data_IF_972151348246
#
_entry.id   IF_972151348246
#
_cell.length_a   1.000
_cell.length_b   1.000
_cell.length_c   1.000
_cell.angle_alpha   90.00
_cell.angle_beta   90.00
_cell.angle_gamma   90.00
#
_symmetry.space_group_name_H-M   'P 1'
#
loop_
_entity.id
_entity.type
_entity.pdbx_description
1 polymer ?
#
# COMPACT_ATOMS: atom_id res chain seq x y z
N UNK A 1 11.50 25.97 4.46
CA UNK A 1 10.02 25.58 3.79
C UNK A 1 9.11 25.28 4.89
N UNK A 2 8.12 26.44 4.74
CA UNK A 2 7.11 26.53 5.87
C UNK A 2 6.27 25.32 6.01
N UNK A 3 6.08 24.68 7.49
CA UNK A 3 5.07 23.68 8.17
C UNK A 3 3.97 24.30 8.22
N UNK A 4 3.36 24.68 7.30
CA UNK A 4 1.74 25.48 6.93
C UNK A 4 1.13 24.46 6.71
N UNK A 5 0.24 23.67 7.78
CA UNK A 5 -0.95 22.96 7.38
C UNK A 5 -0.77 21.70 9.11
N UNK A 6 -0.59 21.91 9.85
CA UNK A 6 -0.90 21.07 11.34
C UNK A 6 -2.13 20.75 11.22
N UNK A 7 -2.93 19.82 10.29
CA UNK A 7 -4.68 19.88 10.24
C UNK A 7 -5.09 18.64 10.92
N UNK A 8 -4.66 18.46 12.29
CA UNK A 8 -5.71 17.39 12.86
C UNK A 8 -5.39 17.36 13.94
N UNK A 9 -6.65 19.06 14.35
CA UNK A 9 -7.36 18.74 16.38
C UNK A 9 -8.51 17.66 16.05
N UNK A 10 -8.34 16.77 16.83
CA UNK A 10 -9.18 15.20 17.22
C UNK A 10 -9.05 14.13 16.07
N UNK A 11 -7.83 14.29 15.56
CA UNK A 11 -7.42 13.16 14.48
C UNK A 11 -7.05 11.80 15.58
N UNK A 12 -7.83 10.90 15.00
CA UNK A 12 -7.69 9.51 15.45
C UNK A 12 -7.19 8.83 14.26
N UNK A 13 -5.90 7.80 14.46
CA UNK A 13 -5.90 7.02 13.36
C UNK A 13 -6.36 5.29 14.00
N UNK A 14 -7.17 4.78 13.28
CA UNK A 14 -7.43 3.41 13.78
C UNK A 14 -7.19 2.47 12.37
N UNK A 15 -5.98 1.45 12.69
CA UNK A 15 -5.44 0.63 11.32
C UNK A 15 -6.41 -0.27 10.91
N UNK A 16 -7.08 -0.92 11.99
CA UNK A 16 -8.62 -2.03 11.42
C UNK A 16 -9.52 -1.08 10.61
N UNK A 17 -9.99 -0.39 11.26
CA UNK A 17 -11.13 0.61 10.74
C UNK A 17 -10.15 1.18 9.15
N UNK A 18 -9.13 1.40 8.55
CA UNK A 18 -8.52 1.93 7.72
C UNK A 18 -8.38 0.78 6.55
N UNK A 19 -7.93 -0.13 6.92
CA UNK A 19 -7.61 -1.35 6.25
C UNK A 19 -8.61 -2.06 5.69
N UNK A 20 -9.85 -2.21 6.60
CA UNK A 20 -11.08 -2.58 6.02
C UNK A 20 -11.69 -1.88 5.45
N UNK A 21 -11.44 -0.38 5.27
CA UNK A 21 -12.13 1.09 4.35
C UNK A 21 -11.48 0.65 3.26
N UNK A 22 -10.42 0.74 2.74
CA UNK A 22 -9.36 0.06 1.45
C UNK A 22 -9.88 -1.01 1.33
N UNK A 23 -9.84 -2.01 1.89
CA UNK A 23 -10.12 -3.43 1.03
C UNK A 23 -11.49 -3.59 0.99
N UNK A 24 -12.41 -2.77 1.35
CA UNK A 24 -14.12 -3.07 1.12
C UNK A 24 -13.86 -1.92 -0.14
N UNK A 25 -13.15 -0.45 -0.43
CA UNK A 25 -13.14 0.35 -1.95
C UNK A 25 -12.46 0.15 -2.79
N UNK A 26 -11.22 -1.57 -2.56
CA UNK A 26 -10.82 -2.08 -3.57
C UNK A 26 -11.72 -2.98 -4.12
N UNK A 27 -12.20 -3.97 -3.38
CA UNK A 27 -13.74 -4.40 -3.82
C UNK A 27 -14.56 -4.00 -4.53
N UNK A 28 -15.03 -2.39 -4.46
CA UNK A 28 -16.02 -1.72 -5.15
C UNK A 28 -15.21 -1.57 -6.57
N UNK A 29 -14.06 -1.28 -6.60
CA UNK A 29 -13.65 -1.07 -7.64
C UNK A 29 -13.22 -2.23 -8.41
N UNK A 30 -13.04 -3.62 -8.09
CA UNK A 30 -13.02 -4.69 -8.79
C UNK A 30 -14.16 -4.76 -9.41
N UNK A 31 -15.42 -5.06 -8.75
CA UNK A 31 -16.83 -5.12 -9.23
C UNK A 31 -17.31 -3.64 -10.52
N UNK A 32 -16.61 -2.68 -10.33
CA UNK A 32 -16.78 -1.76 -11.53
C UNK A 32 -16.15 -1.93 -12.65
N UNK A 33 -15.19 -2.90 -12.13
CA UNK A 33 -14.05 -3.40 -13.50
C UNK A 33 -14.59 -4.21 -14.32
N UNK A 34 -14.99 -5.37 -13.74
CA UNK A 34 -15.94 -6.16 -14.42
C UNK A 34 -17.26 -5.65 -15.37
N UNK A 35 -17.88 -4.22 -14.60
CA UNK A 35 -18.91 -3.57 -14.96
C UNK A 35 -18.33 -2.99 -16.77
N UNK A 36 -16.83 -2.76 -16.26
CA UNK A 36 -16.19 -1.79 -17.42
C UNK A 36 -15.66 -2.56 -18.67
N UNK A 37 -15.40 -4.12 -18.04
CA UNK A 37 -14.96 -4.98 -18.93
C UNK A 37 -16.28 -5.24 -20.45
N UNK A 38 -17.88 -5.59 -19.75
CA UNK A 38 -18.66 -5.79 -19.89
C UNK A 38 -19.18 -4.71 -20.89
N UNK A 39 -19.04 -3.21 -20.49
CA UNK A 39 -19.40 -1.79 -21.21
C UNK A 39 -18.15 -1.75 -22.58
N UNK A 40 -17.13 -2.43 -22.51
CA UNK A 40 -16.18 -2.28 -23.37
C UNK A 40 -16.42 -3.50 -24.82
N UNK A 41 -17.12 -4.23 -24.03
CA UNK A 41 -17.68 -5.21 -24.89
C UNK A 41 -18.63 -5.24 -26.48
N UNK A 42 -19.52 -4.13 -25.24
CA UNK A 42 -20.88 -3.60 -26.15
C UNK A 42 -20.54 -2.63 -26.73
N UNK A 43 -19.30 -1.56 -26.60
CA UNK A 43 -19.12 -0.75 -27.14
C UNK A 43 -18.08 -1.45 -28.79
N UNK A 44 -17.29 -2.50 -28.39
CA UNK A 44 -16.46 -3.21 -29.57
C UNK A 44 -17.64 -3.95 -30.24
N UNK A 45 -19.05 -4.56 -30.11
CA UNK A 45 -20.08 -4.80 -30.86
C UNK A 45 -20.63 -3.72 -31.68
N UNK A 46 -20.49 -2.80 -31.07
CA UNK A 46 -21.26 -1.52 -32.27
C UNK A 46 -20.00 -1.32 -33.11
N UNK A 47 -18.67 -1.36 -32.88
CA UNK A 47 -17.55 -1.00 -33.88
C UNK A 47 -17.68 -1.87 -34.87
N UNK A 48 -17.17 -3.08 -34.77
CA UNK A 48 -17.83 -4.21 -35.21
C UNK A 48 -18.93 -4.71 -36.24
N UNK A 49 -20.09 -3.75 -36.54
CA UNK A 49 -21.19 -3.73 -36.65
C UNK A 49 -20.75 -3.91 -38.17
N UNK A 50 -21.35 -5.37 -39.14
CA UNK A 50 -20.99 -5.80 -40.25
C UNK A 50 -21.63 -4.68 -41.42
N UNK A 51 -21.75 -5.65 -42.69
CA UNK A 51 -22.36 -4.74 -43.99
C UNK A 51 -23.70 -4.43 -43.98
N UNK A 52 -24.06 -4.71 -43.04
CA UNK A 52 -25.40 -3.87 -43.02
C UNK A 52 -25.82 -2.14 -42.31
N UNK A 53 -24.89 -2.27 -42.05
CA UNK A 53 -24.29 -0.74 -41.33
C UNK A 53 -22.98 -0.40 -42.19
N UNK A 54 -23.40 0.91 -43.12
CA UNK A 54 -22.73 1.07 -44.01
C UNK A 54 -23.08 2.73 -44.18
N UNK A 55 -22.43 3.74 -44.97
CA UNK A 55 -22.34 4.48 -44.99
C UNK A 55 -21.25 6.16 -44.25
N UNK A 56 -21.14 7.60 -44.65
CA UNK A 56 -20.40 7.68 -44.01
C UNK A 56 -21.23 8.18 -42.21
N UNK A 57 -22.09 8.35 -42.28
CA UNK A 57 -22.38 8.02 -40.84
C UNK A 57 -22.63 7.35 -39.92
N UNK A 58 -22.38 5.74 -40.48
CA UNK A 58 -22.00 4.78 -39.55
C UNK A 58 -20.81 4.42 -39.17
N UNK A 59 -20.05 4.94 -40.58
CA UNK A 59 -18.35 4.99 -40.29
C UNK A 59 -18.10 6.05 -39.22
N UNK A 60 -18.49 6.78 -38.95
CA UNK A 60 -18.40 8.22 -37.75
C UNK A 60 -19.22 7.57 -36.70
N UNK A 61 -19.99 6.82 -36.56
CA UNK A 61 -20.55 6.28 -35.43
C UNK A 61 -19.46 4.82 -34.86
N UNK A 62 -19.25 3.88 -36.13
CA UNK A 62 -18.20 2.83 -35.75
C UNK A 62 -17.32 3.69 -35.04
N UNK A 63 -16.32 4.58 -35.55
CA UNK A 63 -15.10 5.00 -34.89
C UNK A 63 -15.36 5.81 -33.43
N UNK A 64 -16.57 6.34 -33.50
CA UNK A 64 -17.07 7.41 -32.32
C UNK A 64 -16.92 5.76 -31.09
N UNK A 65 -17.70 5.02 -31.45
CA UNK A 65 -17.70 3.53 -30.09
C UNK A 65 -16.34 3.08 -30.21
N UNK A 66 -15.22 3.02 -31.14
CA UNK A 66 -14.25 2.24 -31.25
C UNK A 66 -13.15 3.12 -30.48
N UNK A 67 -13.41 4.62 -30.20
CA UNK A 67 -12.67 5.50 -29.51
C UNK A 67 -13.23 5.29 -27.69
N UNK A 68 -14.44 4.94 -27.46
CA UNK A 68 -15.41 4.94 -26.58
C UNK A 68 -14.59 3.60 -25.99
N UNK A 69 -14.46 2.39 -26.48
CA UNK A 69 -14.02 1.45 -26.83
C UNK A 69 -12.40 1.56 -25.83
N UNK A 70 -11.30 2.29 -26.91
CA UNK A 70 -9.81 2.62 -26.23
C UNK A 70 -9.97 3.53 -25.12
N UNK A 71 -10.94 4.35 -24.73
CA UNK A 71 -11.08 5.19 -23.49
C UNK A 71 -11.31 3.88 -21.97
N UNK A 72 -12.18 3.56 -22.11
CA UNK A 72 -12.56 1.88 -21.17
C UNK A 72 -11.48 1.59 -20.99
N UNK A 73 -10.31 1.44 -21.76
CA UNK A 73 -9.20 0.60 -22.01
C UNK A 73 -8.44 1.38 -20.64
N UNK A 74 -8.05 2.88 -20.53
CA UNK A 74 -7.91 3.79 -19.67
C UNK A 74 -7.80 3.63 -18.49
N UNK A 75 -9.55 3.82 -17.93
CA UNK A 75 -10.13 3.51 -17.18
C UNK A 75 -9.74 1.80 -16.51
N UNK A 76 -9.75 1.03 -17.30
CA UNK A 76 -9.44 0.00 -16.46
C UNK A 76 -8.23 -0.18 -15.80
N UNK A 77 -7.33 0.34 -16.43
CA UNK A 77 -5.41 0.69 -16.23
C UNK A 77 -5.50 1.40 -14.76
N UNK A 78 -6.78 2.75 -15.07
CA UNK A 78 -6.88 3.67 -13.64
C UNK A 78 -7.22 2.92 -12.35
N UNK A 79 -8.74 1.80 -12.80
CA UNK A 79 -9.28 1.01 -11.86
C UNK A 79 -7.99 0.12 -11.11
N UNK A 80 -6.85 -0.48 -11.92
CA UNK A 80 -6.00 -1.32 -11.42
C UNK A 80 -5.16 -0.48 -10.70
N UNK A 81 -4.79 0.81 -11.23
CA UNK A 81 -3.60 1.46 -10.17
C UNK A 81 -4.52 1.50 -8.73
N UNK A 82 -5.64 1.98 -8.75
CA UNK A 82 -6.35 2.32 -7.22
C UNK A 82 -7.00 1.16 -6.79
N UNK A 83 -6.85 -0.14 -7.07
CA UNK A 83 -6.72 -1.70 -6.27
C UNK A 83 -5.22 -1.60 -5.51
N UNK A 84 -4.58 -1.55 -6.58
CA UNK A 84 -2.87 -1.40 -6.18
C UNK A 84 -2.25 -0.80 -5.12
N UNK A 85 -3.01 0.84 -5.08
CA UNK A 85 -3.14 1.29 -4.00
C UNK A 85 -3.97 1.26 -2.68
N UNK A 86 -4.94 0.73 -2.90
CA UNK A 86 -5.60 0.36 -2.00
C UNK A 86 -5.25 -0.74 -1.11
N UNK A 87 -4.75 -1.65 -1.94
CA UNK A 87 -4.38 -3.14 -1.27
C UNK A 87 -2.99 -3.02 -0.50
N UNK A 88 -2.36 -1.96 -1.06
CA UNK A 88 -0.76 -1.71 -0.50
C UNK A 88 -1.35 -0.96 0.64
N UNK A 89 -1.88 -0.47 1.26
CA UNK A 89 -2.28 0.08 2.33
C UNK A 89 -1.88 -0.84 3.59
N UNK A 90 -2.42 -1.75 3.85
CA UNK A 90 -2.01 -2.72 5.14
C UNK A 90 -0.79 -2.78 5.14
N UNK A 91 0.28 -3.27 3.78
CA UNK A 91 1.79 -3.39 4.16
C UNK A 91 1.98 -2.25 4.26
N UNK A 92 1.87 -0.95 3.69
CA UNK A 92 2.67 0.05 4.49
C UNK A 92 2.66 0.65 6.02
N UNK A 93 1.16 0.23 6.51
CA UNK A 93 1.09 0.08 7.83
C UNK A 93 1.89 -0.51 8.61
N UNK A 94 1.88 -1.45 8.14
CA UNK A 94 2.67 -2.75 8.70
C UNK A 94 4.39 -2.43 8.78
N UNK A 95 4.88 -1.78 7.91
CA UNK A 95 6.40 -0.98 7.93
C UNK A 95 6.61 0.05 8.62
N UNK A 96 4.99 0.64 8.86
CA UNK A 96 5.44 2.23 9.73
C UNK A 96 5.20 1.32 11.50
N UNK A 97 5.03 0.14 11.48
CA UNK A 97 4.67 -0.46 12.98
C UNK A 97 3.33 -0.34 13.25
N UNK A 98 2.23 0.42 12.31
CA UNK A 98 0.80 1.43 12.75
C UNK A 98 0.35 0.15 12.27
N UNK A 99 0.20 -1.12 12.08
CA UNK A 99 -0.75 -2.28 11.53
C UNK A 99 -1.48 -2.82 12.66
N UNK A 100 -2.44 -4.23 12.18
CA UNK A 100 -3.39 -4.93 13.63
C UNK A 100 -4.33 -3.92 14.39
N UNK A 101 -4.22 -3.91 15.28
CA UNK A 101 -5.11 -3.63 16.58
C UNK A 101 -4.67 -1.89 16.69
N UNK A 102 -3.43 -1.19 15.92
CA UNK A 102 -3.42 -0.29 16.61
C UNK A 102 -4.57 1.07 16.60
N UNK A 103 -4.34 1.25 17.36
CA UNK A 103 -5.14 3.08 17.72
C UNK A 103 -4.32 4.04 18.03
N UNK A 104 -4.09 5.04 17.75
CA UNK A 104 -3.73 6.51 18.03
C UNK A 104 -4.22 7.89 18.22
N UNK A 105 -4.49 8.11 18.96
CA UNK A 105 -5.15 9.37 19.74
C UNK A 105 -4.20 10.77 19.36
N UNK A 106 -4.53 11.41 18.53
CA UNK A 106 -3.63 12.63 18.49
C UNK A 106 -3.18 13.50 19.48
N UNK A 107 -4.70 13.73 19.78
CA UNK A 107 -5.08 14.50 20.45
C UNK A 107 -4.09 14.54 21.93
N UNK A 108 -4.29 13.19 22.60
CA UNK A 108 -3.96 12.71 23.67
C UNK A 108 -1.92 12.50 23.99
N UNK A 109 -1.92 11.88 22.48
CA UNK A 109 -0.14 12.37 22.60
C UNK A 109 0.00 13.62 22.18
N UNK A 110 -0.39 14.80 21.83
CA UNK A 110 0.20 16.29 21.42
C UNK A 110 -0.44 17.06 22.59
N UNK A 111 -1.43 16.97 23.47
CA UNK A 111 -1.84 17.50 24.36
C UNK A 111 -1.40 16.92 25.83
N UNK A 112 -2.63 15.99 25.78
CA UNK A 112 -2.63 15.45 27.31
C UNK A 112 -1.54 14.65 28.21
N UNK A 113 -0.96 13.89 27.34
CA UNK A 113 0.75 13.03 27.46
C UNK A 113 1.72 14.19 27.57
N UNK A 114 1.67 15.21 26.95
CA UNK A 114 2.99 15.99 26.87
C UNK A 114 2.94 17.14 28.15
N UNK A 115 1.54 17.76 28.70
CA UNK A 115 0.95 17.78 30.00
C UNK A 115 1.94 16.84 31.32
N UNK A 116 1.67 16.07 31.22
CA UNK A 116 1.88 14.84 31.70
C UNK A 116 3.31 14.77 32.15
N UNK A 117 3.73 14.62 30.87
CA UNK A 117 5.06 14.42 31.00
C UNK A 117 5.77 15.62 31.39
N UNK A 118 5.63 17.14 31.17
CA UNK A 118 6.03 18.21 32.23
C UNK A 118 5.86 18.58 33.51
N UNK A 119 4.19 17.72 33.74
CA UNK A 119 4.10 18.01 35.31
C UNK A 119 4.58 17.21 36.38
N UNK A 120 5.23 16.02 35.96
CA UNK A 120 6.04 14.63 36.47
C UNK A 120 7.27 15.37 36.11
N UNK A 121 8.29 16.07 35.76
CA UNK A 121 9.54 16.51 35.78
C UNK A 121 9.02 17.27 37.09
N UNK A 122 8.52 18.22 36.97
CA UNK A 122 8.21 19.46 37.51
C UNK A 122 8.08 19.36 39.19
N UNK A 123 6.68 17.80 39.30
CA UNK A 123 7.24 17.70 40.45
C UNK A 123 7.87 16.92 40.91
N UNK A 124 8.71 16.08 40.33
CA UNK A 124 10.26 15.09 41.13
C UNK A 124 10.60 16.55 41.38
N UNK A 125 11.50 17.63 40.57
CA UNK A 125 12.37 18.63 40.56
C UNK A 125 11.76 19.51 42.13
N UNK A 126 10.62 19.56 42.27
CA UNK A 126 10.73 20.50 43.42
C UNK A 126 10.38 19.83 44.57
N UNK A 127 10.06 18.67 44.59
CA UNK A 127 10.00 18.02 46.16
C UNK A 127 11.51 17.25 46.59
N UNK A 128 12.15 16.93 44.95
CA UNK A 128 13.87 16.92 45.05
C UNK A 128 14.64 18.31 46.34
N UNK A 129 14.13 19.57 45.56
CA UNK A 129 14.36 20.59 45.89
C UNK A 129 13.47 21.02 47.46
N UNK A 130 12.51 21.04 47.49
CA UNK A 130 12.09 21.17 48.82
C UNK A 130 12.94 20.29 49.65
N UNK A 131 13.39 18.72 49.75
CA UNK A 131 13.81 17.88 50.65
C UNK A 131 15.05 18.68 50.79
N UNK A 132 16.50 19.08 49.68
CA UNK A 132 17.24 19.48 49.60
C UNK A 132 17.10 20.84 50.71
N UNK A 133 16.34 21.50 50.47
CA UNK A 133 15.98 22.40 51.45
C UNK A 133 16.25 22.25 53.13
N UNK A 134 15.34 20.91 53.23
CA UNK A 134 14.96 20.68 54.88
C UNK A 134 16.20 19.87 55.23
N UNK A 135 16.91 19.24 54.28
CA UNK A 135 18.49 18.42 54.85
C UNK A 135 19.45 19.52 55.25
N UNK A 136 19.17 20.55 54.47
CA UNK A 136 20.30 21.91 54.60
C UNK A 136 20.27 22.38 55.68
N UNK A 137 18.66 22.34 55.98
CA UNK A 137 18.35 22.97 57.25
C UNK A 137 18.92 22.62 58.84
N UNK A 138 19.52 20.86 59.04
CA UNK A 138 20.15 20.44 59.88
C UNK A 138 21.42 20.12 59.50
N UNK A 139 22.12 20.49 59.02
CA UNK A 139 23.12 19.76 57.93
C UNK A 139 24.75 20.03 59.10
N UNK A 140 24.07 20.69 59.88
CA UNK A 140 24.82 21.38 61.66
C UNK A 140 24.88 20.23 62.11
N UNK A 141 24.00 18.99 62.34
CA UNK A 141 23.95 17.93 63.15
C UNK A 141 24.44 16.74 62.13
N UNK A 142 23.67 16.83 61.51
CA UNK A 142 24.12 15.39 60.05
C UNK A 142 23.79 15.83 58.79
N UNK A 143 25.01 15.39 57.88
CA UNK A 143 24.90 15.54 56.62
C UNK A 143 23.72 14.54 56.11
N UNK A 144 23.10 14.58 55.41
CA UNK A 144 22.30 13.78 54.55
C UNK A 144 21.84 14.03 53.10
N UNK A 145 21.73 13.01 52.36
CA UNK A 145 21.63 13.65 50.26
C UNK A 145 20.43 13.05 50.15
N UNK A 146 19.24 13.92 49.67
CA UNK A 146 18.73 13.85 48.57
C UNK A 146 18.50 12.61 47.65
N UNK A 147 17.05 11.98 47.11
CA UNK A 147 17.34 11.16 46.35
C UNK A 147 17.62 11.61 45.20
N UNK A 148 18.27 10.78 44.66
CA UNK A 148 18.65 10.85 43.19
C UNK A 148 17.92 10.56 42.03
N UNK A 149 17.78 11.57 41.20
CA UNK A 149 16.80 11.71 39.72
C UNK A 149 16.70 10.69 38.24
N UNK A 150 17.95 10.31 38.69
CA UNK A 150 18.86 9.92 36.98
C UNK A 150 17.56 8.62 36.81
N UNK A 151 17.12 7.80 37.41
CA UNK A 151 16.37 6.59 37.57
C UNK A 151 14.81 7.06 36.27
N UNK A 152 14.23 8.06 37.36
CA UNK A 152 13.18 8.43 36.89
C UNK A 152 13.25 9.70 36.01
N UNK A 153 14.47 10.10 34.80
CA UNK A 153 15.05 10.88 34.34
C UNK A 153 14.66 10.14 33.11
N UNK A 154 15.58 9.26 33.33
CA UNK A 154 15.84 7.96 32.01
C UNK A 154 14.19 7.75 31.73
N UNK A 155 13.62 7.35 32.36
CA UNK A 155 12.50 6.61 32.11
C UNK A 155 11.49 7.47 31.66
N UNK A 156 11.23 8.65 32.01
CA UNK A 156 10.49 9.71 31.50
C UNK A 156 11.02 10.34 30.27
N UNK A 157 12.04 10.51 29.94
CA UNK A 157 12.89 10.99 28.64
C UNK A 157 12.89 9.76 27.84
N UNK A 158 12.54 8.32 28.13
CA UNK A 158 12.26 7.39 27.47
C UNK A 158 10.62 7.06 26.88
N UNK A 159 9.67 7.87 27.46
CA UNK A 159 8.15 7.46 27.26
C UNK A 159 8.03 9.01 26.21
N UNK A 160 8.66 10.17 26.72
CA UNK A 160 8.65 11.13 25.78
C UNK A 160 9.23 10.84 24.69
N UNK A 161 10.10 10.30 24.33
CA UNK A 161 10.42 9.96 22.94
C UNK A 161 9.68 9.00 22.32
N UNK A 162 9.24 7.96 22.94
CA UNK A 162 8.54 7.26 22.23
C UNK A 162 7.21 7.89 21.35
N UNK A 163 6.24 8.43 22.76
CA UNK A 163 5.04 9.34 22.56
C UNK A 163 5.82 10.30 21.22
N UNK A 164 6.95 11.11 21.16
CA UNK A 164 7.57 11.66 19.89
C UNK A 164 7.15 10.66 18.95
N UNK A 165 8.26 9.81 18.49
CA UNK A 165 8.19 8.40 17.48
C UNK A 165 6.78 8.01 17.21
N UNK A 166 5.92 7.78 18.07
CA UNK A 166 4.43 7.42 17.32
C UNK A 166 3.67 8.31 17.05
N UNK A 167 3.99 10.13 16.99
CA UNK A 167 2.96 11.11 16.18
C UNK A 167 3.96 11.03 15.06
N UNK A 168 5.02 11.05 14.70
CA UNK A 168 5.98 11.27 13.76
C UNK A 168 5.90 9.76 12.89
N UNK A 169 5.63 8.71 13.28
CA UNK A 169 5.24 7.66 12.19
C UNK A 169 3.64 7.90 12.11
N UNK A 170 3.03 8.40 12.81
CA UNK A 170 1.36 8.46 11.97
C UNK A 170 1.30 9.80 11.20
N UNK A 171 2.23 10.37 10.95
CA UNK A 171 1.77 11.71 9.82
C UNK A 171 2.93 11.03 9.13
N UNK A 172 4.11 10.65 9.19
CA UNK A 172 5.00 10.17 7.31
C UNK A 172 3.74 8.66 7.23
N UNK A 173 3.01 8.57 7.38
CA UNK A 173 2.58 7.26 7.17
C UNK A 173 1.16 7.63 6.29
N UNK A 174 0.75 8.66 6.97
CA UNK A 174 -0.56 9.91 5.91
C UNK A 174 0.07 10.30 5.19
N UNK A 175 1.24 11.51 5.44
CA UNK A 175 1.99 11.84 3.89
C UNK A 175 2.28 11.02 2.76
N UNK A 176 2.51 10.07 3.12
CA UNK A 176 3.16 8.83 2.17
C UNK A 176 1.78 8.39 1.35
N UNK A 177 0.97 7.81 2.15
CA UNK A 177 -0.65 7.92 1.59
C UNK A 177 -1.13 8.79 0.91
N UNK A 178 -0.89 9.57 1.25
CA UNK A 178 -1.16 10.93 0.29
C UNK A 178 -0.55 11.42 -0.70
N UNK A 179 0.48 11.60 -0.61
CA UNK A 179 1.26 11.50 -2.06
C UNK A 179 1.07 10.29 -2.69
N UNK A 180 1.27 9.49 -1.95
CA UNK A 180 0.86 8.20 -3.11
C UNK A 180 -0.22 8.53 -4.07
N UNK A 181 -1.29 8.49 -3.51
CA UNK A 181 -3.05 8.46 -3.74
C UNK A 181 -2.76 9.89 -4.71
N UNK A 182 -2.39 10.99 -4.59
CA UNK A 182 -2.34 12.43 -5.33
C UNK A 182 -1.96 12.10 -7.10
N UNK A 183 -0.69 10.94 -7.09
CA UNK A 183 -0.61 10.62 -8.54
C UNK A 183 -1.75 10.26 -9.41
N UNK A 184 -2.65 9.72 -8.94
CA UNK A 184 -3.50 8.71 -9.32
C UNK A 184 -4.66 9.97 -10.10
N UNK A 185 -4.06 11.28 -9.05
CA UNK A 185 -5.62 12.06 -9.73
C UNK A 185 -5.12 12.93 -11.23
N UNK A 186 -4.18 13.07 -11.55
CA UNK A 186 -2.86 13.24 -12.79
C UNK A 186 -3.99 12.43 -13.81
N UNK A 187 -3.86 11.02 -14.04
CA UNK A 187 -4.74 10.10 -14.31
C UNK A 187 -5.64 10.08 -15.01
N UNK A 188 -6.94 10.42 -13.61
CA UNK A 188 -8.02 10.50 -13.44
C UNK A 188 -8.29 11.96 -14.12
N UNK A 189 -7.84 13.35 -13.79
CA UNK A 189 -8.00 14.53 -14.76
C UNK A 189 -8.15 14.25 -15.94
N UNK A 190 -6.40 13.52 -16.72
CA UNK A 190 -6.71 13.52 -17.83
C UNK A 190 -7.77 12.45 -18.92
N UNK A 191 -8.13 11.60 -18.31
CA UNK A 191 -9.28 10.14 -18.64
C UNK A 191 -9.99 10.95 -18.83
N UNK A 192 -10.55 12.12 -17.94
CA UNK A 192 -11.90 12.96 -17.68
C UNK A 192 -11.71 13.90 -19.06
N UNK A 193 -10.31 15.03 -19.10
CA UNK A 193 -10.22 15.36 -20.68
C UNK A 193 -10.38 14.76 -22.18
N UNK A 194 -10.19 13.50 -22.08
CA UNK A 194 -10.15 12.20 -23.38
C UNK A 194 -11.57 12.36 -23.01
N UNK A 195 -12.34 11.63 -22.38
CA UNK A 195 -13.59 12.02 -22.70
C UNK A 195 -14.32 13.18 -22.99
N UNK A 196 -14.04 14.21 -22.92
CA UNK A 196 -14.64 15.42 -23.31
C UNK A 196 -14.14 16.13 -24.14
N UNK A 197 -12.81 15.58 -24.98
CA UNK A 197 -12.71 15.44 -25.85
C UNK A 197 -12.96 15.10 -27.01
N UNK A 198 -13.77 13.84 -27.28
CA UNK A 198 -14.35 13.05 -27.59
C UNK A 198 -15.57 13.22 -27.73
N UNK A 199 -16.16 13.87 -26.93
CA UNK A 199 -18.03 14.60 -26.96
C UNK A 199 -17.93 15.38 -27.74
N UNK A 200 -16.42 16.38 -27.47
CA UNK A 200 -16.34 17.62 -28.12
C UNK A 200 -16.54 17.64 -30.32
N UNK A 201 -15.54 16.07 -30.44
CA UNK A 201 -15.32 16.00 -31.41
C UNK A 201 -16.85 15.57 -32.09
N UNK A 202 -17.92 15.02 -31.46
CA UNK A 202 -19.29 14.84 -31.57
C UNK A 202 -20.53 15.76 -31.50
N UNK A 203 -19.80 17.06 -32.04
CA UNK A 203 -20.69 18.27 -31.49
C UNK A 203 -21.44 19.08 -32.77
N UNK A 204 -22.21 19.35 -33.65
CA UNK A 204 -22.99 19.74 -34.60
C UNK A 204 -24.05 20.52 -34.47
N UNK A 205 -24.14 21.57 -34.32
CA UNK A 205 -25.26 23.04 -34.14
C UNK A 205 -25.93 22.88 -32.64
N UNK A 206 -24.71 22.69 -31.67
CA UNK A 206 -25.10 22.70 -30.55
C UNK A 206 -25.51 21.50 -29.72
N UNK A 207 -25.51 20.59 -30.70
CA UNK A 207 -25.78 19.17 -29.64
C UNK A 207 -24.78 17.64 -30.17
N UNK A 208 -24.65 16.89 -29.58
CA UNK A 208 -23.79 16.23 -29.06
C UNK A 208 -24.59 14.64 -29.60
N UNK A 209 -23.59 13.99 -31.16
CA UNK A 209 -24.02 12.93 -31.51
C UNK A 209 -23.00 11.86 -32.39
N UNK A 210 -23.00 10.63 -31.99
CA UNK A 210 -22.04 10.08 -32.83
C UNK A 210 -22.19 10.27 -34.24
N UNK A 211 -23.31 10.21 -34.85
CA UNK A 211 -22.86 10.30 -36.24
C UNK A 211 -22.11 11.65 -36.65
N UNK A 212 -22.04 12.73 -35.82
CA UNK A 212 -21.11 14.06 -36.22
C UNK A 212 -19.68 13.61 -36.07
N UNK A 213 -19.38 12.36 -35.03
CA UNK A 213 -17.98 12.34 -35.11
C UNK A 213 -17.25 12.47 -35.68
N UNK A 214 -15.75 13.70 -35.68
CA UNK A 214 -14.62 14.44 -36.30
C UNK A 214 -13.76 13.41 -35.61
N UNK A 215 -13.67 12.53 -36.23
CA UNK A 215 -12.00 12.22 -35.89
C UNK A 215 -10.62 12.84 -36.05
N UNK A 216 -11.08 13.79 -37.07
CA UNK A 216 -9.80 14.58 -37.66
C UNK A 216 -9.58 15.87 -36.43
N UNK A 217 -10.56 15.92 -35.91
CA UNK A 217 -10.77 17.18 -34.49
C UNK A 217 -10.15 16.60 -33.31
N UNK A 218 -10.63 15.02 -32.97
CA UNK A 218 -9.94 14.57 -31.83
C UNK A 218 -9.06 14.22 -31.75
N UNK A 219 -8.44 13.42 -33.09
CA UNK A 219 -7.11 13.21 -32.98
C UNK A 219 -5.98 13.71 -32.77
N UNK A 220 -6.35 15.41 -33.17
CA UNK A 220 -5.69 16.28 -32.98
C UNK A 220 -5.82 17.17 -31.78
N UNK A 221 -6.49 16.71 -31.00
CA UNK A 221 -6.72 17.20 -29.32
C UNK A 221 -5.62 17.33 -28.18
N UNK A 222 -5.64 18.00 -27.48
CA UNK A 222 -4.16 18.33 -26.64
C UNK A 222 -4.47 17.05 -25.97
N UNK A 223 -5.52 16.30 -25.32
CA UNK A 223 -6.23 15.28 -24.74
C UNK A 223 -5.48 13.70 -25.18
N UNK A 224 -5.99 13.78 -26.60
CA UNK A 224 -5.65 12.80 -27.70
C UNK A 224 -4.04 12.28 -27.30
N UNK A 225 -3.52 13.61 -27.80
CA UNK A 225 -1.79 13.42 -27.94
C UNK A 225 -0.97 13.05 -26.87
N UNK A 226 -1.86 12.88 -25.50
CA UNK A 226 -1.36 12.66 -24.06
C UNK A 226 -1.56 11.31 -24.10
N UNK A 227 -2.10 10.84 -24.61
CA UNK A 227 -2.57 9.36 -24.45
C UNK A 227 -1.88 8.45 -23.83
N UNK A 228 -0.36 8.41 -24.57
CA UNK A 228 0.48 7.44 -24.63
C UNK A 228 1.21 7.34 -23.03
N UNK A 229 1.64 9.13 -22.82
CA UNK A 229 2.34 9.03 -22.03
C UNK A 229 1.50 9.07 -20.31
N UNK A 230 0.43 9.70 -20.53
CA UNK A 230 -0.63 8.84 -19.18
C UNK A 230 -0.82 7.58 -19.18
N UNK A 231 -0.97 6.70 -20.14
CA UNK A 231 -0.56 5.20 -20.43
C UNK A 231 0.29 4.95 -19.62
N UNK A 232 1.80 5.34 -19.99
CA UNK A 232 2.78 4.76 -19.58
C UNK A 232 3.04 4.71 -17.84
N UNK A 233 2.85 6.01 -17.51
CA UNK A 233 2.57 6.48 -16.64
C UNK A 233 2.14 5.83 -15.49
N UNK A 234 0.79 5.06 -15.87
CA UNK A 234 0.10 4.26 -15.19
C UNK A 234 0.74 2.76 -15.06
N UNK A 235 1.03 2.60 -16.27
CA UNK A 235 1.19 0.94 -16.36
C UNK A 235 2.57 0.88 -15.52
N UNK A 236 4.05 2.19 -15.53
CA UNK A 236 5.32 2.35 -14.73
C UNK A 236 4.59 2.22 -13.12
N UNK A 237 3.34 3.16 -12.32
CA UNK A 237 2.67 3.01 -10.92
C UNK A 237 2.96 0.86 -10.83
N UNK A 238 1.65 0.81 -11.61
CA UNK A 238 1.78 -1.17 -11.77
C UNK A 238 2.83 -1.70 -11.64
N UNK A 239 3.82 -1.67 -12.48
CA UNK A 239 5.13 -2.89 -12.21
C UNK A 239 5.79 -1.92 -11.10
N UNK A 240 5.87 -0.75 -10.23
CA UNK A 240 6.48 -0.65 -9.40
C UNK A 240 5.62 -1.11 -7.97
N UNK A 241 4.00 -1.40 -7.87
CA UNK A 241 3.52 -2.03 -6.96
C UNK A 241 3.53 -3.28 -6.79
N UNK A 242 4.09 -4.10 -8.15
CA UNK A 242 3.97 -5.38 -8.18
C UNK A 242 5.26 -5.59 -7.54
N UNK A 243 6.24 -5.01 -8.04
CA UNK A 243 8.07 -5.43 -7.73
C UNK A 243 7.82 -5.15 -6.36
N UNK A 244 7.21 -4.20 -5.39
CA UNK A 244 7.08 -3.68 -4.35
C UNK A 244 6.25 -5.02 -3.66
N UNK A 245 5.33 -5.34 -3.99
CA UNK A 245 4.85 -7.06 -3.57
C UNK A 245 5.29 -8.24 -3.87
N UNK A 246 6.30 -8.08 -4.37
CA UNK A 246 7.26 -9.60 -4.50
C UNK A 246 8.65 -9.24 -4.07
N UNK A 247 8.50 -7.82 -3.94
CA UNK A 247 9.90 -7.76 -2.49
C UNK A 247 9.77 -7.94 -1.29
N UNK A 248 8.30 -7.55 -0.90
CA UNK A 248 7.73 -7.64 0.72
C UNK A 248 7.37 -9.66 0.87
N UNK A 249 7.36 -10.58 -0.29
CA UNK A 249 6.99 -11.63 -0.29
C UNK A 249 8.28 -12.19 -0.01
N UNK A 250 9.13 -12.09 -0.93
CA UNK A 250 10.60 -12.40 -0.62
C UNK A 250 11.04 -12.04 1.05
N UNK A 251 11.13 -10.93 1.28
CA UNK A 251 11.57 -10.65 2.53
C UNK A 251 10.87 -11.66 3.95
N UNK A 252 9.57 -11.71 3.76
CA UNK A 252 8.73 -12.80 4.39
C UNK A 252 8.89 -13.58 4.25
N UNK A 253 9.10 -14.97 3.24
CA UNK A 253 9.61 -15.76 3.04
C UNK A 253 10.97 -16.25 3.52
N UNK A 254 12.02 -15.45 3.47
CA UNK A 254 13.47 -15.47 3.99
C UNK A 254 13.48 -15.44 5.13
N UNK A 255 12.45 -14.13 6.31
CA UNK A 255 12.07 -14.89 7.49
C UNK A 255 11.76 -15.68 8.08
N UNK A 256 10.59 -16.04 7.63
CA UNK A 256 10.10 -17.86 7.49
C UNK A 256 11.37 -18.84 7.52
N UNK A 257 12.38 -18.60 6.39
CA UNK A 257 13.43 -19.81 6.70
C UNK A 257 14.81 -19.75 7.78
N UNK A 258 14.40 -18.30 8.71
CA UNK A 258 14.89 -18.42 9.78
C UNK A 258 14.22 -18.56 10.99
N UNK A 259 13.02 -19.28 10.73
CA UNK A 259 11.94 -19.27 11.84
C UNK A 259 13.01 -20.69 12.69
N UNK A 260 12.62 -20.55 13.85
CA UNK A 260 13.40 -22.36 14.63
C UNK A 260 12.22 -23.30 14.58
N UNK A 261 12.71 -24.47 14.16
CA UNK A 261 11.91 -25.62 14.20
C UNK A 261 11.23 -25.95 13.02
N UNK A 262 11.59 -25.48 12.10
CA UNK A 262 10.61 -24.87 11.03
C UNK A 262 10.90 -26.95 10.02
N UNK A 263 9.81 -27.42 9.88
CA UNK A 263 9.98 -28.76 9.55
C UNK A 263 10.97 -28.81 7.93
N UNK A 264 11.59 -29.92 7.42
CA UNK A 264 11.68 -30.39 6.31
C UNK A 264 10.55 -29.86 5.72
N UNK A 265 9.48 -30.03 5.25
CA UNK A 265 8.52 -30.35 4.37
C UNK A 265 7.96 -28.35 4.00
N UNK A 266 8.25 -28.36 5.31
CA UNK A 266 7.82 -26.28 5.20
C UNK A 266 9.14 -25.49 4.63
N UNK A 267 10.34 -26.32 5.07
CA UNK A 267 11.39 -24.98 4.83
C UNK A 267 11.59 -25.49 2.96
N UNK A 268 11.27 -27.03 2.65
CA UNK A 268 11.27 -27.23 0.75
C UNK A 268 10.07 -26.64 0.33
N UNK A 269 9.09 -26.54 0.91
CA UNK A 269 7.87 -25.46 0.26
C UNK A 269 7.60 -23.74 0.30
N UNK A 270 8.82 -23.62 1.21
CA UNK A 270 8.91 -22.07 1.36
C UNK A 270 10.03 -21.60 -0.09
N UNK A 271 11.23 -22.52 0.30
CA UNK A 271 12.28 -22.04 -0.72
C UNK A 271 11.68 -22.55 -2.40
N UNK A 272 10.64 -23.21 -2.35
CA UNK A 272 10.12 -23.48 -4.10
C UNK A 272 9.45 -22.06 -4.40
N UNK A 273 8.84 -21.96 -2.77
CA UNK A 273 7.41 -20.25 -3.03
C UNK A 273 8.76 -18.99 -3.28
N UNK A 274 9.64 -19.18 -2.41
CA UNK A 274 10.77 -18.00 -3.11
C UNK A 274 11.78 -18.00 -4.24
N UNK A 275 11.87 -19.55 -4.73
CA UNK A 275 12.41 -19.22 -6.30
C UNK A 275 14.16 -19.33 -6.03
N UNK A 276 14.44 -20.76 -6.85
CA UNK A 276 16.05 -20.47 -6.65
C UNK A 276 16.78 -19.76 -6.75
N UNK A 277 16.69 -18.70 -7.26
CA UNK A 277 17.15 -17.22 -7.63
C UNK A 277 17.29 -16.00 -6.24
N UNK A 278 16.72 -16.45 -5.36
CA UNK A 278 16.39 -15.31 -4.29
C UNK A 278 16.78 -16.57 -2.74
N UNK A 279 17.24 -17.43 -3.27
CA UNK A 279 17.69 -18.54 -1.86
C UNK A 279 19.48 -18.12 -1.80
N UNK A 280 19.49 -18.37 -0.56
CA UNK A 280 21.16 -17.98 -0.04
C UNK A 280 22.34 -19.35 -0.79
N UNK A 281 23.66 -19.41 -0.65
CA UNK A 281 24.52 -20.34 -0.72
C UNK A 281 23.62 -21.71 -0.23
N UNK A 282 23.71 -21.45 1.15
CA UNK A 282 23.73 -22.13 2.09
C UNK A 282 21.99 -22.74 2.11
N UNK A 283 20.87 -21.88 1.82
CA UNK A 283 19.70 -22.20 1.69
C UNK A 283 20.13 -23.01 0.91
N UNK A 284 20.42 -23.41 -0.59
CA UNK A 284 20.65 -23.95 -1.14
C UNK A 284 21.07 -25.38 -1.15
N UNK A 285 21.89 -25.26 -0.30
CA UNK A 285 22.55 -26.58 0.17
C UNK A 285 21.48 -27.13 1.24
N UNK A 286 20.93 -26.85 1.89
CA UNK A 286 20.33 -27.21 2.50
C UNK A 286 19.11 -28.08 1.75
N UNK A 287 18.41 -27.25 0.36
CA UNK A 287 17.45 -27.62 0.18
C UNK A 287 17.90 -28.83 -0.80
N UNK A 288 19.17 -29.12 -0.88
CA UNK A 288 19.58 -30.33 -2.12
C UNK A 288 19.62 -31.09 -1.20
N UNK A 289 20.29 -30.95 -0.09
CA UNK A 289 19.78 -32.09 1.00
C UNK A 289 18.81 -32.73 1.90
N UNK A 290 17.93 -31.93 1.53
CA UNK A 290 16.59 -32.52 1.84
C UNK A 290 15.93 -33.19 0.98
N UNK A 291 15.97 -32.53 -0.40
CA UNK A 291 15.44 -33.34 -1.60
C UNK A 291 16.53 -34.77 -1.25
N UNK A 292 17.95 -34.63 -1.18
CA UNK A 292 18.59 -36.28 -1.72
C UNK A 292 18.06 -37.47 -0.43
N UNK A 293 18.06 -36.08 0.73
CA UNK A 293 17.52 -37.78 2.07
C UNK A 293 15.91 -38.10 1.74
N UNK A 294 15.34 -37.30 1.19
CA UNK A 294 13.86 -37.97 0.76
C UNK A 294 14.01 -39.06 -0.49
N UNK A 295 15.00 -38.72 -1.13
CA UNK A 295 14.97 -39.50 -2.12
C UNK A 295 15.29 -40.82 -2.35
N UNK A 296 16.24 -41.12 -1.19
CA UNK A 296 16.98 -42.26 -0.75
C UNK A 296 16.05 -42.65 0.48
N UNK A 297 15.49 -42.18 1.30
CA UNK A 297 13.99 -42.95 1.82
C UNK A 297 13.23 -43.47 1.18
N UNK A 298 12.54 -42.81 -0.13
CA UNK A 298 11.74 -43.80 -1.07
C UNK A 298 12.28 -44.82 -1.35
N UNK A 299 13.78 -44.59 -1.81
CA UNK A 299 14.69 -46.09 -2.61
C UNK A 299 14.56 -47.07 -1.56
N UNK A 300 14.30 -46.20 0.04
CA UNK A 300 14.33 -47.37 0.58
C UNK A 300 13.26 -48.29 1.13
N UNK A 301 12.08 -47.92 1.03
CA UNK A 301 10.68 -47.92 1.06
C UNK A 301 10.65 -48.90 -0.34
N UNK A 302 10.62 -48.52 -1.41
CA UNK A 302 10.40 -49.57 -2.82
C UNK A 302 11.31 -50.25 -2.53
N UNK A 303 12.50 -50.63 -2.31
CA UNK A 303 13.06 -52.10 -1.98
C UNK A 303 12.39 -52.85 -0.65
N UNK A 304 12.11 -52.55 0.33
CA UNK A 304 11.24 -53.32 1.36
C UNK A 304 9.82 -53.89 0.72
N UNK A 305 9.24 -53.36 -0.08
CA UNK A 305 7.86 -53.34 -0.71
C UNK A 305 8.21 -54.45 -1.78
N UNK A 306 9.46 -54.65 -2.59
CA UNK A 306 9.44 -55.51 -3.67
C UNK A 306 10.01 -57.13 -2.95
N UNK A 307 10.63 -56.91 -1.57
CA UNK A 307 11.25 -58.28 -0.89
C UNK A 307 10.04 -59.22 0.20
N UNK A 308 8.92 -57.87 0.24
CA UNK A 308 7.44 -58.46 0.85
C UNK A 308 6.67 -59.14 0.20
N UNK A 309 6.81 -59.17 -1.59
CA UNK A 309 5.82 -59.86 -2.19
C UNK A 309 6.61 -61.27 -2.80
N UNK A 310 7.31 -61.92 -2.10
CA UNK A 310 7.86 -63.16 -2.79
C UNK A 310 7.84 -64.03 -2.03
N UNK A 311 6.54 -64.52 -1.49
CA UNK A 311 6.12 -65.50 -0.81
C UNK A 311 4.76 -66.42 -1.32
#
# INVERSE_FOLDING_TARGET
>A
MRREGRLFLNAVYEADTLISAMENRANQYKDLREQLLVLKKTFQGISSSGNEFQGEGAEAIKSFYQEQSALVDEWLTFIDMQIAFLRGVAAEAEEFKLSGHTYVDMDFLESDLLKGYRRSKDLVSDQKQDLDNILRSIDDLVTLQSFQTDTFDSYIDKAEKERKETIDKVNELNEKLTYEYQQSETIQEHIRNRFEALNHATRRGGETSPICFDAKAYYNSAAYKMKDSVQHQAKSYLSFKKEQAEKRKIEKLQKELETPNLSLDEYLKIAEDLGEENLTAEQKEIVGLIKANKQQGEILKGVGAGFMGIH
#
